data_IF_328693955322
#
_entry.id   IF_328693955322
#
_cell.length_a   1.000
_cell.length_b   1.000
_cell.length_c   1.000
_cell.angle_alpha   90.00
_cell.angle_beta   90.00
_cell.angle_gamma   90.00
#
_symmetry.space_group_name_H-M   'P 1'
#
loop_
_entity.id
_entity.type
_entity.pdbx_description
1 polymer ?
#
# COMPACT_ATOMS: atom_id res chain seq x y z
N UNK A 1 10.72 -2.56 -5.40
CA UNK A 1 9.03 -2.34 -4.61
C UNK A 1 8.80 -2.29 -3.83
N UNK A 2 9.30 -2.23 -2.84
CA UNK A 2 9.87 -1.76 -1.38
C UNK A 2 9.54 -0.30 -1.51
N UNK A 3 11.12 0.22 -1.93
CA UNK A 3 11.70 1.68 -1.66
C UNK A 3 10.61 2.67 -2.82
N UNK A 4 9.93 1.91 -3.76
CA UNK A 4 9.10 2.41 -4.56
C UNK A 4 7.81 2.76 -3.99
N UNK A 5 7.76 2.48 -2.66
CA UNK A 5 6.32 2.29 -1.82
C UNK A 5 6.57 3.32 -1.03
N UNK A 6 7.73 3.33 -0.59
CA UNK A 6 8.24 4.59 0.50
C UNK A 6 8.17 5.91 -0.45
N UNK A 7 8.95 5.80 -1.66
CA UNK A 7 8.33 7.04 -2.45
C UNK A 7 7.36 7.65 -2.54
N UNK A 8 6.13 6.93 -3.14
CA UNK A 8 4.72 7.01 -3.05
C UNK A 8 4.39 7.32 -1.70
N UNK A 9 4.92 6.84 -0.68
CA UNK A 9 4.79 7.40 0.53
C UNK A 9 4.46 8.63 1.17
N UNK A 10 5.52 8.90 0.45
CA UNK A 10 6.86 10.37 1.28
C UNK A 10 5.84 10.91 0.08
N UNK A 11 6.01 11.14 -1.13
CA UNK A 11 4.98 11.79 -1.67
C UNK A 11 3.76 12.11 -1.67
N UNK A 12 2.83 11.31 -1.37
CA UNK A 12 1.65 11.89 -0.43
C UNK A 12 1.59 12.40 0.68
N UNK A 13 2.36 12.51 1.68
CA UNK A 13 2.45 13.27 2.68
C UNK A 13 2.53 14.54 2.30
N UNK A 14 3.86 15.07 1.64
CA UNK A 14 4.48 16.09 1.00
C UNK A 14 2.92 16.95 0.52
N UNK A 15 2.12 15.92 -0.93
CA UNK A 15 0.97 16.89 -1.29
C UNK A 15 0.38 17.14 -0.31
N UNK A 16 0.49 16.29 0.96
CA UNK A 16 -1.44 16.69 2.07
C UNK A 16 -0.66 17.81 2.77
N UNK A 17 0.68 17.70 3.05
CA UNK A 17 1.37 19.32 3.65
C UNK A 17 1.11 20.40 2.87
N UNK A 18 1.14 20.20 1.73
CA UNK A 18 0.89 21.78 0.61
C UNK A 18 -0.75 22.05 0.93
N UNK A 19 -1.12 20.85 0.31
CA UNK A 19 -3.23 20.97 0.60
C UNK A 19 -3.66 21.73 1.97
N UNK A 20 -2.80 21.32 2.93
CA UNK A 20 -3.21 21.76 4.44
C UNK A 20 -2.89 23.29 4.81
N UNK A 21 -1.32 23.51 3.88
CA UNK A 21 -1.01 24.71 3.73
C UNK A 21 -1.32 25.70 3.17
N UNK A 22 -2.14 25.55 2.46
CA UNK A 22 -3.25 26.64 1.29
C UNK A 22 -4.29 26.22 1.97
N UNK A 23 -5.11 25.31 2.45
CA UNK A 23 -6.04 25.66 3.17
C UNK A 23 -6.41 26.48 4.05
N UNK A 24 -5.40 26.39 5.42
CA UNK A 24 -4.91 27.49 6.01
C UNK A 24 -4.83 29.07 5.80
N UNK A 25 -3.42 29.40 4.47
CA UNK A 25 -3.72 30.43 4.05
C UNK A 25 -4.41 30.84 3.30
N UNK A 26 -5.22 31.35 3.80
CA UNK A 26 -6.68 32.40 2.74
C UNK A 26 -6.28 33.66 2.43
N UNK A 27 -4.94 33.86 2.49
CA UNK A 27 -4.43 35.58 2.19
C UNK A 27 -3.79 35.55 1.04
N UNK A 28 -3.40 34.74 0.36
CA UNK A 28 -2.45 34.59 -0.98
C UNK A 28 -2.83 33.85 -1.88
N UNK A 29 -4.14 34.12 -2.48
CA UNK A 29 -4.67 33.20 -3.87
C UNK A 29 -4.23 33.45 -5.02
N UNK A 30 -2.91 33.38 -5.34
CA UNK A 30 -2.32 33.30 -6.73
C UNK A 30 -2.57 32.29 -7.31
N UNK A 31 -3.25 32.14 -9.08
CA UNK A 31 -3.59 31.61 -9.47
C UNK A 31 -2.17 30.35 -9.80
N UNK A 32 -0.77 30.29 -9.41
CA UNK A 32 -0.16 29.46 -9.67
C UNK A 32 -0.25 28.62 -8.38
N UNK A 33 -0.17 28.63 -7.17
CA UNK A 33 -0.68 27.95 -6.01
C UNK A 33 -1.79 27.55 -6.62
N UNK A 34 -2.77 27.61 -6.80
CA UNK A 34 -4.21 26.84 -6.98
C UNK A 34 -4.09 25.61 -8.17
N UNK A 35 -3.25 26.32 -9.39
CA UNK A 35 -2.36 25.31 -10.06
C UNK A 35 -2.06 24.24 -10.03
N UNK A 36 -1.04 24.48 -8.99
CA UNK A 36 -0.05 23.56 -8.16
C UNK A 36 -0.64 22.28 -7.61
N UNK A 37 -1.83 23.19 -6.70
CA UNK A 37 -2.26 22.52 -5.58
C UNK A 37 -3.16 21.37 -6.81
N UNK A 38 -3.64 21.72 -7.50
CA UNK A 38 -4.75 20.67 -8.61
C UNK A 38 -4.13 19.71 -9.19
N UNK A 39 -2.88 20.30 -9.54
CA UNK A 39 -1.66 19.50 -10.44
C UNK A 39 -1.46 17.98 -9.21
N UNK A 40 -1.04 19.12 -7.65
CA UNK A 40 -0.94 17.77 -6.86
C UNK A 40 -1.88 16.81 -6.28
N UNK A 41 -3.26 16.95 -6.34
CA UNK A 41 -4.21 16.70 -6.11
C UNK A 41 -4.46 15.18 -7.40
N UNK A 42 -4.26 15.62 -8.50
CA UNK A 42 -4.84 14.45 -9.69
C UNK A 42 -3.09 13.66 -9.45
N UNK A 43 -2.05 14.26 -9.34
CA UNK A 43 -1.02 12.89 -9.28
C UNK A 43 -1.25 12.43 -8.37
N UNK A 44 -1.76 12.68 -6.72
CA UNK A 44 -1.97 11.70 -5.37
C UNK A 44 -3.28 11.49 -5.95
N UNK A 45 -4.51 11.27 -7.08
CA UNK A 45 -5.12 10.18 -7.18
C UNK A 45 -4.47 9.22 -7.73
N UNK A 46 -3.56 9.44 -9.05
CA UNK A 46 -3.22 8.25 -9.83
C UNK A 46 -1.96 7.58 -9.67
N UNK A 47 -1.41 7.80 -8.04
CA UNK A 47 -0.40 7.33 -7.27
C UNK A 47 -1.19 6.21 -6.11
N UNK A 48 -2.21 6.88 -6.14
CA UNK A 48 -3.32 5.75 -5.11
C UNK A 48 -3.98 5.01 -5.81
N UNK A 49 -4.42 5.06 -6.91
CA UNK A 49 -4.74 4.22 -7.89
C UNK A 49 -3.71 3.03 -8.28
N UNK A 50 -2.74 3.90 -8.79
CA UNK A 50 -1.36 2.23 -9.04
C UNK A 50 -1.35 1.55 -7.96
N UNK A 51 -1.33 2.20 -6.90
CA UNK A 51 -0.89 1.46 -5.37
C UNK A 51 -2.16 0.42 -4.93
N UNK A 52 -3.16 0.61 -5.60
CA UNK A 52 -4.76 -0.05 -4.98
C UNK A 52 -4.80 -0.83 -6.29
N UNK A 53 -4.23 -1.03 -7.61
CA UNK A 53 -4.25 -1.63 -8.36
C UNK A 53 -3.36 -2.91 -8.32
N UNK A 54 -2.17 -2.36 -7.46
CA UNK A 54 -0.80 -3.26 -7.40
C UNK A 54 -1.15 -4.01 -6.74
N UNK A 55 -2.11 -3.40 -5.32
CA UNK A 55 -2.22 -4.76 -4.44
C UNK A 55 -3.33 -5.58 -4.19
N UNK A 56 -4.25 -5.36 -5.06
CA UNK A 56 -5.25 -5.69 -6.12
C UNK A 56 -4.81 -6.81 -6.58
N UNK A 57 -3.98 -6.85 -7.85
CA UNK A 57 -3.70 -7.79 -8.35
C UNK A 57 -3.00 -8.75 -7.64
N UNK A 58 -2.07 -8.64 -6.83
CA UNK A 58 -1.17 -9.43 -5.58
C UNK A 58 -2.08 -9.85 -4.95
N UNK A 59 -3.57 -9.41 -4.34
CA UNK A 59 -4.35 -10.22 -3.60
C UNK A 59 -4.52 -11.29 -4.55
N UNK A 60 -4.85 -10.74 -5.68
CA UNK A 60 -6.15 -11.82 -6.67
C UNK A 60 -4.85 -13.01 -7.08
N UNK A 61 -3.40 -12.81 -7.36
CA UNK A 61 -3.34 -13.85 -7.40
C UNK A 61 -2.64 -14.86 -6.35
N UNK A 62 -2.14 -14.28 -5.13
CA UNK A 62 -2.49 -14.92 -3.92
C UNK A 62 -3.80 -16.22 -3.51
N UNK A 63 -5.03 -14.98 -3.71
CA UNK A 63 -5.69 -16.33 -3.47
C UNK A 63 -6.17 -17.28 -4.23
N UNK A 64 -5.71 -16.93 -6.13
CA UNK A 64 -6.27 -18.29 -7.00
C UNK A 64 -4.71 -18.67 -6.81
N UNK A 65 -3.48 -18.43 -5.93
CA UNK A 65 -2.47 -19.56 -5.84
C UNK A 65 -3.07 -20.47 -4.56
N UNK A 66 -3.74 -20.04 -3.75
CA UNK A 66 -4.39 -20.63 -2.43
C UNK A 66 -5.27 -21.38 -3.19
N UNK A 67 -6.19 -21.45 -3.77
CA UNK A 67 -7.14 -21.98 -4.67
C UNK A 67 -6.74 -23.22 -4.80
N UNK A 68 -5.29 -22.76 -5.96
CA UNK A 68 -4.55 -24.31 -6.68
C UNK A 68 -4.23 -24.98 -6.20
N UNK A 69 -3.24 -24.46 -4.64
CA UNK A 69 -2.41 -25.82 -3.75
C UNK A 69 -3.98 -26.44 -2.96
N UNK A 70 -5.05 -25.91 -2.74
CA UNK A 70 -6.35 -26.93 -2.57
C UNK A 70 -6.93 -27.72 -3.67
N UNK A 71 -6.66 -27.39 -4.62
CA UNK A 71 -7.33 -28.30 -5.88
C UNK A 71 -6.44 -29.36 -5.85
N UNK A 72 -4.37 -29.38 -5.55
CA UNK A 72 -3.41 -29.85 -5.79
C UNK A 72 -3.70 -30.94 -4.96
N UNK A 73 -3.85 -30.25 -3.78
CA UNK A 73 -4.17 -31.05 -2.37
C UNK A 73 -5.03 -32.39 -2.92
N UNK A 74 -6.59 -31.85 -2.87
CA UNK A 74 -7.12 -32.53 -2.73
C UNK A 74 -7.00 -34.03 -3.65
N UNK A 75 -6.10 -33.63 -4.84
CA UNK A 75 -5.54 -34.57 -6.42
C UNK A 75 -4.81 -35.58 -5.34
N UNK A 76 -3.65 -35.08 -5.15
CA UNK A 76 -2.78 -35.61 -4.37
C UNK A 76 -3.04 -36.88 -3.26
N UNK A 77 -4.29 -36.30 -2.70
CA UNK A 77 -4.90 -37.30 -1.52
C UNK A 77 -5.54 -38.73 -2.13
N UNK A 78 -6.08 -38.21 -2.95
CA UNK A 78 -7.02 -39.19 -3.80
C UNK A 78 -6.38 -39.72 -4.92
N UNK A 79 -5.08 -40.14 -5.48
CA UNK A 79 -4.17 -40.20 -6.31
C UNK A 79 -3.59 -41.36 -4.99
N UNK A 80 -3.87 -43.36 -5.97
CA UNK A 80 -3.00 -43.96 -5.06
C UNK A 80 -1.50 -43.99 -6.11
N UNK A 81 -1.06 -43.36 -6.95
CA UNK A 81 0.52 -43.28 -7.59
C UNK A 81 1.06 -42.59 -6.49
N UNK A 82 1.95 -43.35 -5.71
CA UNK A 82 2.81 -42.74 -4.46
C UNK A 82 3.97 -41.62 -5.42
N UNK A 83 4.64 -42.03 -6.87
CA UNK A 83 5.37 -40.84 -7.18
C UNK A 83 4.55 -39.71 -7.46
N UNK A 84 3.80 -39.92 -8.29
CA UNK A 84 2.65 -38.82 -8.38
C UNK A 84 2.15 -37.66 -6.98
N UNK A 85 1.63 -38.64 -6.29
CA UNK A 85 1.57 -37.81 -4.98
C UNK A 85 2.82 -36.69 -4.49
N UNK A 86 4.08 -37.40 -4.60
CA UNK A 86 5.09 -36.75 -3.85
C UNK A 86 5.63 -35.95 -5.20
N UNK A 87 5.28 -35.99 -5.78
CA UNK A 87 5.73 -34.29 -7.16
C UNK A 87 4.45 -33.70 -6.81
N UNK A 88 3.38 -34.15 -6.80
CA UNK A 88 2.56 -32.95 -6.22
C UNK A 88 2.60 -32.67 -5.16
N UNK A 89 2.96 -32.75 -3.82
CA UNK A 89 3.19 -32.27 -2.65
C UNK A 89 4.82 -31.55 -2.76
N UNK A 90 5.82 -31.43 -3.65
CA UNK A 90 6.73 -30.85 -3.98
C UNK A 90 6.46 -29.63 -4.47
N UNK A 91 5.07 -29.67 -5.38
CA UNK A 91 4.83 -28.79 -6.53
C UNK A 91 4.24 -27.60 -5.62
N UNK A 92 3.33 -27.95 -4.61
CA UNK A 92 2.31 -27.01 -3.85
C UNK A 92 3.30 -26.69 -2.59
N UNK A 93 4.67 -27.38 -2.23
CA UNK A 93 5.97 -27.14 -1.53
C UNK A 93 6.73 -25.54 -2.20
N UNK A 94 6.44 -25.74 -3.39
CA UNK A 94 7.37 -24.40 -4.22
C UNK A 94 6.80 -23.33 -4.24
N UNK A 95 5.19 -23.83 -4.55
CA UNK A 95 4.32 -22.66 -4.39
C UNK A 95 4.09 -21.80 -3.45
N UNK A 96 4.18 -22.33 -2.06
CA UNK A 96 3.94 -22.57 -0.81
C UNK A 96 5.10 -21.23 -0.31
N UNK A 97 6.54 -22.11 -0.90
CA UNK A 97 7.37 -21.48 -0.14
C UNK A 97 8.35 -20.53 -1.31
N UNK A 98 7.95 -20.30 -2.61
CA UNK A 98 7.89 -19.49 -3.10
C UNK A 98 6.89 -18.60 -3.02
N UNK A 99 6.76 -18.26 -1.55
CA UNK A 99 5.36 -17.15 -1.07
C UNK A 99 5.07 -16.32 -2.22
N UNK A 100 4.00 -16.50 -2.96
CA UNK A 100 3.31 -15.37 -3.54
C UNK A 100 3.00 -14.36 -2.83
N UNK A 101 3.59 -13.99 -2.04
CA UNK A 101 3.72 -12.66 -1.12
C UNK A 101 4.52 -12.14 -2.11
N UNK A 102 3.86 -11.21 -2.93
CA UNK A 102 4.68 -9.76 -3.23
C UNK A 102 5.30 -8.89 -2.06
N UNK A 103 6.44 -8.64 -1.81
CA UNK A 103 6.71 -7.54 -1.02
C UNK A 103 8.11 -8.11 -0.12
N UNK A 104 8.72 -7.12 1.04
CA UNK A 104 10.09 -7.94 1.30
C UNK A 104 9.48 -7.26 2.81
N UNK A 105 9.86 -8.89 3.68
CA UNK A 105 9.69 -8.36 5.60
C UNK A 105 8.01 -8.26 5.59
N UNK A 106 7.97 -7.23 6.72
CA UNK A 106 6.93 -6.89 7.25
C UNK A 106 5.55 -6.06 6.08
N UNK A 107 6.51 -5.71 4.96
CA UNK A 107 6.04 -5.09 3.60
C UNK A 107 4.87 -5.84 2.45
N UNK A 108 4.20 -7.23 3.26
CA UNK A 108 3.31 -8.00 2.44
C UNK A 108 2.54 -7.44 1.71
N UNK A 109 2.20 -7.33 -0.33
CA UNK A 109 1.28 -6.33 -0.55
C UNK A 109 -0.20 -7.38 -0.58
N UNK A 110 -1.41 -6.45 -0.29
CA UNK A 110 -2.47 -6.95 -0.12
C UNK A 110 -3.56 -6.09 0.67
N UNK A 111 -5.03 -6.70 0.81
CA UNK A 111 -5.49 -5.71 1.89
C UNK A 111 -4.97 -5.31 2.87
N UNK A 112 -4.47 -5.88 4.02
CA UNK A 112 -3.41 -5.63 5.03
C UNK A 112 -2.87 -4.82 4.63
N UNK A 113 -2.02 -4.83 3.37
CA UNK A 113 -0.78 -3.89 3.63
C UNK A 113 -1.73 -2.24 2.93
N UNK A 114 -2.60 -2.37 2.30
CA UNK A 114 -3.42 -1.14 2.42
C UNK A 114 -3.89 -0.34 3.49
N UNK A 115 -4.47 -0.88 4.52
CA UNK A 115 -5.00 -0.56 5.60
C UNK A 115 -3.95 -0.03 6.82
N UNK A 116 -2.82 -0.86 6.43
CA UNK A 116 -1.80 -0.01 7.67
C UNK A 116 -1.06 1.01 7.08
N UNK A 117 -0.92 1.03 5.38
CA UNK A 117 -0.26 2.22 4.55
C UNK A 117 -1.21 3.54 5.25
N UNK A 118 -2.44 3.51 4.60
CA UNK A 118 -3.37 4.41 5.02
C UNK A 118 -3.67 5.07 6.40
N UNK A 119 -3.27 3.78 7.40
CA UNK A 119 -3.40 4.27 9.12
C UNK A 119 -2.25 4.91 9.32
N UNK A 120 -0.76 4.80 8.80
CA UNK A 120 0.47 5.46 8.68
C UNK A 120 0.05 6.96 7.93
N UNK A 121 -0.57 6.80 7.08
CA UNK A 121 -0.73 8.05 6.57
C UNK A 121 -1.24 8.87 6.91
N UNK A 122 -2.80 8.24 7.60
CA UNK A 122 -3.22 9.37 8.42
C UNK A 122 -2.64 9.86 10.30
N UNK A 123 -1.61 8.64 10.21
CA UNK A 123 -1.30 8.88 11.64
C UNK A 123 0.02 10.37 11.39
N UNK A 124 0.54 10.26 10.27
CA UNK A 124 1.35 11.37 9.88
C UNK A 124 1.38 13.02 9.75
N UNK A 125 -0.44 12.50 9.18
CA UNK A 125 -1.12 13.96 8.65
C UNK A 125 -1.60 14.62 10.08
N UNK A 126 -2.25 13.86 10.90
CA UNK A 126 -2.10 14.18 12.83
C UNK A 126 -1.25 14.63 12.70
N UNK A 127 0.04 14.48 13.19
CA UNK A 127 1.38 14.62 13.30
C UNK A 127 1.79 16.29 12.76
N UNK A 128 1.67 16.16 12.07
CA UNK A 128 2.10 17.10 11.32
C UNK A 128 1.33 18.78 11.31
N UNK A 129 0.00 18.34 11.39
CA UNK A 129 -1.16 19.08 11.99
C UNK A 129 -0.92 19.92 13.55
N UNK A 130 -0.96 19.01 14.13
CA UNK A 130 -0.37 19.25 15.66
C UNK A 130 0.48 20.16 15.98
N UNK A 131 1.55 19.35 14.99
CA UNK A 131 3.04 20.30 15.56
C UNK A 131 2.73 22.00 15.00
N UNK A 132 2.66 21.90 13.42
CA UNK A 132 2.05 23.55 13.31
C UNK A 132 1.34 24.04 13.98
N UNK A 133 -0.14 23.40 14.97
CA UNK A 133 -0.81 24.34 15.72
C UNK A 133 -0.19 24.55 16.93
N UNK A 134 0.99 23.64 17.70
CA UNK A 134 1.85 24.23 18.54
C UNK A 134 2.55 25.28 18.51
N UNK A 135 3.03 25.37 16.89
CA UNK A 135 3.81 26.41 16.57
C UNK A 135 3.52 27.98 16.52
N UNK A 136 1.87 27.69 15.89
CA UNK A 136 1.78 29.38 15.66
C UNK A 136 0.66 29.83 17.28
N UNK A 137 0.87 29.09 17.95
CA UNK A 137 0.51 29.21 19.18
C UNK A 137 1.17 28.99 20.42
N UNK A 138 2.21 29.34 20.69
CA UNK A 138 3.23 29.08 21.59
C UNK A 138 2.74 29.22 22.80
N UNK A 139 2.78 28.14 23.93
CA UNK A 139 1.61 28.04 25.14
C UNK A 139 2.22 29.25 25.45
N UNK A 140 1.42 30.33 25.76
CA UNK A 140 1.92 31.60 27.36
C UNK A 140 1.97 30.75 28.30
N UNK A 141 3.24 30.82 28.84
CA UNK A 141 3.57 30.80 30.03
C UNK A 141 3.97 31.56 30.91
#
# INVERSE_FOLDING_TARGET
>A
MSLQMTSYFMFIVELSREAYTIYIDKNAIEIGYVLDSFFAYIWGIIYSAKLLSLNYICQTVYDKANETIIILYKLSNDNVDEDLREQTLQFILQIKQREVKFGVGLLYFGYDFIRRFYKSFVTVLVIIIQMRYTYNYPLIN
#
